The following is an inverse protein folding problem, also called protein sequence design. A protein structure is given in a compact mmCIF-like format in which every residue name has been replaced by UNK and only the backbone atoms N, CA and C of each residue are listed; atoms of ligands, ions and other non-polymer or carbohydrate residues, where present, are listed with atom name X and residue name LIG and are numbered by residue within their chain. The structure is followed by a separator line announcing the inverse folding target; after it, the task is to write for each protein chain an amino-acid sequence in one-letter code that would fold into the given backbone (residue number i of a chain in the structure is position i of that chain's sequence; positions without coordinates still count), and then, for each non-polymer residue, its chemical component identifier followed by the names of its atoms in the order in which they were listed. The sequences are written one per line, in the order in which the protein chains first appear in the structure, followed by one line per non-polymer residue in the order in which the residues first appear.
data_IF_987923860072
#
_entry.id   IF_987923860072
#
_cell.length_a   1.000
_cell.length_b   1.000
_cell.length_c   1.000
_cell.angle_alpha   90.00
_cell.angle_beta   90.00
_cell.angle_gamma   90.00
#
_symmetry.space_group_name_H-M   'P 1'
#
loop_
_entity.id
_entity.type
_entity.pdbx_description
1 polymer ?
#
# COMPACT_ATOMS: atom_id res chain seq x y z
N UNK A 1 29.74 -54.34 26.04
CA UNK A 1 29.09 -55.51 25.96
C UNK A 1 27.64 -55.13 26.50
N UNK A 2 26.87 -55.99 26.25
CA UNK A 2 24.97 -55.26 26.35
C UNK A 2 24.30 -53.93 25.93
N UNK A 3 23.27 -53.95 25.46
CA UNK A 3 22.98 -53.63 24.05
C UNK A 3 21.43 -52.75 24.22
N UNK A 4 21.20 -52.30 22.94
CA UNK A 4 19.74 -52.18 22.39
C UNK A 4 19.21 -50.99 23.20
N UNK A 5 18.85 -49.93 22.03
CA UNK A 5 18.14 -48.55 22.42
C UNK A 5 17.48 -48.78 20.81
N UNK A 6 17.02 -49.68 20.25
CA UNK A 6 16.33 -49.40 18.71
C UNK A 6 14.43 -49.42 19.41
N UNK A 7 13.80 -47.85 19.01
CA UNK A 7 12.63 -47.37 19.32
C UNK A 7 12.56 -46.15 19.70
N UNK A 8 13.23 -44.73 18.49
CA UNK A 8 12.97 -44.21 18.91
C UNK A 8 13.42 -43.17 18.16
N UNK A 9 12.62 -43.91 16.59
CA UNK A 9 12.95 -43.10 15.16
C UNK A 9 11.88 -43.11 14.47
N UNK A 10 11.09 -42.67 14.53
CA UNK A 10 9.63 -42.46 13.94
C UNK A 10 8.48 -41.29 14.07
N UNK A 11 8.66 -39.85 14.67
CA UNK A 11 7.58 -39.44 15.20
C UNK A 11 8.01 -38.37 15.44
N UNK A 12 9.18 -37.41 14.93
CA UNK A 12 9.72 -36.56 14.85
C UNK A 12 10.01 -35.88 13.80
N UNK A 13 9.82 -35.94 12.55
CA UNK A 13 9.95 -35.39 10.63
C UNK A 13 8.21 -35.00 10.57
N UNK A 14 7.17 -34.99 11.13
CA UNK A 14 6.15 -34.60 10.43
C UNK A 14 5.20 -33.48 11.39
N UNK A 15 6.57 -32.22 11.69
CA UNK A 15 5.90 -30.84 12.04
C UNK A 15 6.41 -30.05 11.58
N UNK A 16 5.88 -29.11 11.06
CA UNK A 16 6.07 -27.75 10.25
C UNK A 16 6.17 -28.25 9.04
N UNK A 17 5.10 -27.52 8.14
CA UNK A 17 4.97 -27.05 7.46
C UNK A 17 3.62 -27.25 6.77
N UNK A 18 2.06 -26.62 6.92
CA UNK A 18 1.40 -26.53 6.16
C UNK A 18 -0.17 -26.08 7.25
N UNK A 19 -0.11 -25.06 7.95
CA UNK A 19 -1.97 -24.17 8.19
C UNK A 19 -2.70 -24.12 7.28
N UNK A 20 -2.55 -25.28 6.56
CA UNK A 20 -3.78 -25.35 5.78
C UNK A 20 -4.23 -26.48 5.44
N UNK A 21 -4.44 -27.84 6.46
CA UNK A 21 -5.28 -29.38 6.15
C UNK A 21 -7.00 -28.80 6.30
N UNK A 22 -7.51 -29.07 5.61
CA UNK A 22 -8.60 -29.51 5.59
C UNK A 22 -9.20 -30.65 6.90
N UNK A 23 -9.85 -30.10 7.76
CA UNK A 23 -10.32 -31.04 9.17
C UNK A 23 -10.77 -32.31 8.55
N UNK A 24 -11.45 -32.52 7.81
CA UNK A 24 -11.67 -33.62 7.33
C UNK A 24 -10.46 -34.92 6.65
N UNK A 25 -8.81 -34.67 6.58
CA UNK A 25 -7.79 -35.85 6.52
C UNK A 25 -7.35 -36.20 7.21
N UNK A 26 -7.38 -34.89 8.92
CA UNK A 26 -7.20 -35.64 9.87
C UNK A 26 -8.53 -36.19 11.38
N UNK A 27 -9.22 -36.37 10.68
CA UNK A 27 -10.49 -36.88 11.15
C UNK A 27 -10.78 -38.35 11.06
N UNK A 28 -9.88 -38.92 9.37
CA UNK A 28 -9.97 -39.53 9.07
C UNK A 28 -8.70 -40.52 9.55
N UNK A 29 -7.49 -40.02 9.59
CA UNK A 29 -6.20 -40.33 10.31
C UNK A 29 -6.22 -40.84 11.29
N UNK A 30 -6.99 -40.07 12.74
CA UNK A 30 -7.70 -40.57 14.21
C UNK A 30 -8.27 -41.50 14.35
N UNK A 31 -9.85 -41.81 13.42
CA UNK A 31 -10.40 -42.96 13.00
C UNK A 31 -9.83 -44.46 12.94
N UNK A 32 -8.89 -44.01 11.58
CA UNK A 32 -7.78 -45.55 11.00
C UNK A 32 -7.23 -45.90 12.64
N UNK A 33 -6.51 -45.18 13.22
CA UNK A 33 -5.82 -45.64 14.53
C UNK A 33 -6.65 -45.70 15.25
N UNK A 34 -8.11 -45.60 15.79
CA UNK A 34 -8.69 -46.04 16.64
C UNK A 34 -9.19 -47.65 16.42
N UNK A 35 -9.63 -47.93 14.92
CA UNK A 35 -10.19 -49.06 14.67
C UNK A 35 -9.18 -49.94 14.98
N UNK A 36 -7.32 -49.97 14.50
CA UNK A 36 -6.44 -50.61 14.18
C UNK A 36 -6.42 -50.92 16.17
N UNK A 37 -5.96 -50.16 16.72
CA UNK A 37 -6.00 -50.56 18.44
C UNK A 37 -7.22 -51.07 18.73
N UNK A 38 -8.65 -50.45 18.38
CA UNK A 38 -9.35 -51.95 19.20
C UNK A 38 -9.36 -53.22 18.38
N UNK A 39 -8.55 -53.59 17.30
CA UNK A 39 -8.75 -54.79 16.91
C UNK A 39 -7.69 -55.53 17.28
N UNK A 40 -6.18 -54.96 17.63
CA UNK A 40 -5.27 -55.87 18.21
C UNK A 40 -5.54 -56.11 19.78
N UNK A 41 -6.63 -55.00 20.60
CA UNK A 41 -6.50 -55.47 21.55
C UNK A 41 -8.14 -56.62 21.90
N UNK A 42 -8.83 -56.69 20.50
CA UNK A 42 -9.83 -57.41 20.99
C UNK A 42 -9.07 -59.39 20.86
N UNK A 43 -7.87 -59.52 19.43
CA UNK A 43 -6.89 -60.52 19.22
C UNK A 43 -6.43 -61.53 20.77
N UNK A 44 -5.90 -60.10 21.32
CA UNK A 44 -5.65 -60.40 22.78
C UNK A 44 -6.17 -60.91 23.98
N UNK A 45 -7.26 -60.41 23.47
CA UNK A 45 -8.64 -60.58 24.85
C UNK A 45 -8.70 -61.97 24.25
N UNK A 46 -9.11 -62.94 22.92
CA UNK A 46 -9.63 -63.99 22.24
C UNK A 46 -8.47 -65.16 22.42
N UNK A 47 -6.92 -64.53 22.71
CA UNK A 47 -6.11 -65.37 23.05
C UNK A 47 -5.84 -65.69 24.58
N UNK A 48 -6.47 -64.86 25.36
CA UNK A 48 -6.31 -65.25 26.83
C UNK A 48 -7.67 -66.33 26.88
N UNK A 49 -8.90 -65.81 26.41
CA UNK A 49 -10.06 -66.51 26.50
C UNK A 49 -9.54 -68.09 25.89
N UNK A 50 -9.25 -68.35 25.13
CA UNK A 50 -8.57 -69.51 25.03
C UNK A 50 -7.59 -70.30 25.58
N UNK A 51 -6.95 -69.83 26.18
CA UNK A 51 -5.54 -70.29 27.04
C UNK A 51 -6.53 -70.72 28.54
N UNK A 52 -7.23 -69.78 28.70
CA UNK A 52 -8.19 -70.42 30.08
C UNK A 52 -9.11 -71.27 29.53
N UNK A 53 -9.47 -72.49 28.28
CA UNK A 53 -10.01 -73.26 28.19
C UNK A 53 -9.42 -74.92 28.17
N UNK A 54 -8.03 -74.09 28.68
CA UNK A 54 -6.89 -75.60 28.22
C UNK A 54 -7.15 -76.42 29.60
N UNK A 55 -8.11 -76.34 31.10
CA UNK A 55 -7.28 -75.95 32.21
C UNK A 55 -8.35 -77.58 32.55
N UNK A 56 -9.26 -77.31 32.08
CA UNK A 56 -10.39 -78.52 32.80
C UNK A 56 -11.52 -78.89 31.51
N UNK A 57 -11.43 -79.89 30.60
CA UNK A 57 -13.49 -80.40 30.31
C UNK A 57 -12.94 -80.93 28.79
N UNK A 58 -13.01 -82.43 29.44
CA UNK A 58 -13.42 -83.12 28.26
C UNK A 58 -14.78 -82.62 27.49
N UNK A 59 -14.80 -81.78 26.44
CA UNK A 59 -15.78 -81.96 25.19
C UNK A 59 -15.34 -81.34 24.08
N UNK A 60 -15.45 -82.52 23.33
CA UNK A 60 -14.98 -82.51 21.72
C UNK A 60 -16.37 -81.91 20.82
N UNK A 61 -17.73 -81.46 21.52
CA UNK A 61 -18.70 -81.04 20.75
C UNK A 61 -18.68 -79.42 20.72
N UNK A 62 -17.76 -79.15 22.03
CA UNK A 62 -17.12 -77.55 22.66
C UNK A 62 -16.40 -77.04 21.34
N UNK A 63 -15.12 -77.97 20.90
CA UNK A 63 -14.29 -77.53 20.52
C UNK A 63 -14.72 -77.59 18.86
N UNK A 64 -16.03 -78.29 18.15
CA UNK A 64 -16.74 -78.17 16.71
C UNK A 64 -18.01 -77.21 17.08
N UNK A 65 -17.73 -76.66 17.90
CA UNK A 65 -18.76 -75.25 17.63
C UNK A 65 -17.92 -73.99 17.66
N UNK A 66 -16.92 -73.90 18.50
CA UNK A 66 -15.58 -72.86 18.81
C UNK A 66 -14.72 -72.65 17.31
N UNK A 67 -14.53 -73.74 16.61
CA UNK A 67 -14.19 -74.09 15.48
C UNK A 67 -15.38 -73.26 14.07
N UNK A 68 -16.20 -74.01 14.13
CA UNK A 68 -16.91 -73.26 13.26
C UNK A 68 -17.57 -71.85 13.62
N UNK A 69 -17.61 -71.38 14.79
CA UNK A 69 -17.65 -70.20 14.87
C UNK A 69 -16.48 -69.72 14.46
N UNK A 70 -15.18 -69.60 14.76
CA UNK A 70 -14.01 -69.44 14.56
C UNK A 70 -14.15 -69.01 12.96
N UNK A 71 -14.78 -69.68 12.24
CA UNK A 71 -14.52 -69.54 10.66
C UNK A 71 -16.02 -68.63 10.69
N UNK A 72 -16.50 -68.67 11.12
CA UNK A 72 -17.95 -67.56 10.71
C UNK A 72 -17.20 -66.33 11.32
N UNK A 73 -16.51 -66.11 12.20
CA UNK A 73 -16.49 -64.83 12.68
C UNK A 73 -14.81 -64.17 11.86
N UNK A 74 -14.05 -65.41 11.56
CA UNK A 74 -13.25 -64.65 10.22
C UNK A 74 -13.54 -64.35 9.22
N UNK A 75 -14.84 -65.25 8.90
CA UNK A 75 -14.89 -64.58 7.44
C UNK A 75 -15.54 -63.22 7.87
N UNK A 76 -16.36 -62.74 8.53
CA UNK A 76 -17.15 -61.76 8.96
C UNK A 76 -15.54 -60.52 9.05
N UNK A 77 -14.78 -60.54 9.89
CA UNK A 77 -13.81 -59.66 10.06
C UNK A 77 -13.20 -59.49 9.13
N UNK A 78 -13.11 -60.15 7.99
CA UNK A 78 -12.23 -60.75 6.57
C UNK A 78 -12.93 -59.55 5.94
N UNK A 79 -14.53 -60.02 5.89
CA UNK A 79 -15.38 -58.40 5.13
C UNK A 79 -15.06 -57.18 5.05
N UNK A 80 -15.02 -57.36 6.36
CA UNK A 80 -14.98 -55.55 7.23
C UNK A 80 -13.98 -55.05 6.96
N UNK A 81 -12.80 -55.44 6.73
CA UNK A 81 -11.51 -55.27 7.07
C UNK A 81 -11.66 -54.97 5.31
N UNK A 82 -11.87 -55.49 4.57
CA UNK A 82 -11.86 -55.67 3.23
C UNK A 82 -12.89 -54.29 3.22
N UNK A 83 -14.02 -53.80 3.30
CA UNK A 83 -15.13 -53.03 3.13
C UNK A 83 -14.29 -51.98 3.87
N UNK A 84 -13.28 -51.83 4.89
CA UNK A 84 -12.82 -50.46 5.42
C UNK A 84 -12.00 -49.97 4.40
N UNK A 85 -10.71 -50.72 3.90
CA UNK A 85 -9.84 -50.42 2.66
C UNK A 85 -10.44 -49.98 0.70
N UNK A 86 -11.52 -50.10 0.91
CA UNK A 86 -12.47 -49.86 -0.48
C UNK A 86 -12.39 -48.27 0.30
N UNK A 87 -13.30 -47.94 1.32
CA UNK A 87 -13.38 -46.99 1.96
C UNK A 87 -12.13 -46.00 1.67
N UNK A 88 -10.98 -46.32 2.03
CA UNK A 88 -9.71 -44.93 2.50
C UNK A 88 -9.88 -44.42 0.86
N UNK A 89 -9.63 -45.31 -0.26
CA UNK A 89 -9.23 -45.40 -1.73
C UNK A 89 -10.39 -44.09 -2.06
N UNK A 90 -11.62 -44.20 -2.02
CA UNK A 90 -12.59 -42.94 -1.93
C UNK A 90 -12.19 -41.38 -1.91
N UNK A 91 -11.74 -41.33 -0.81
CA UNK A 91 -11.06 -39.97 -0.44
C UNK A 91 -9.98 -39.21 -1.34
N UNK A 92 -10.55 -39.04 -2.71
CA UNK A 92 -9.80 -38.77 -3.23
C UNK A 92 -9.11 -37.00 -3.31
N UNK A 93 -8.30 -36.43 -2.41
CA UNK A 93 -7.85 -35.15 -1.99
C UNK A 93 -8.10 -34.38 -3.31
N UNK A 94 -8.97 -33.80 -3.81
CA UNK A 94 -8.80 -32.91 -4.64
C UNK A 94 -7.47 -31.92 -4.58
N UNK A 95 -6.41 -32.38 -5.77
CA UNK A 95 -5.13 -31.64 -5.08
C UNK A 95 -5.91 -29.90 -6.14
N UNK A 96 -5.90 -29.37 -4.74
CA UNK A 96 -6.16 -27.68 -5.25
C UNK A 96 -4.83 -27.10 -6.20
N UNK A 97 -5.22 -27.24 -7.39
CA UNK A 97 -4.29 -26.43 -8.35
C UNK A 97 -4.20 -25.07 -7.93
N UNK A 98 -3.56 -24.52 -7.62
CA UNK A 98 -3.39 -22.69 -7.31
C UNK A 98 -1.94 -22.43 -8.44
N UNK A 99 -2.34 -21.28 -9.14
CA UNK A 99 -1.29 -20.95 -10.06
C UNK A 99 -1.45 -19.67 -9.18
N UNK A 100 -0.34 -19.02 -9.42
CA UNK A 100 0.30 -17.50 -8.80
C UNK A 100 0.77 -17.05 -9.75
N UNK A 101 0.91 -16.11 -10.40
CA UNK A 101 1.59 -14.66 -10.81
C UNK A 101 1.99 -13.97 -9.90
N UNK A 102 2.73 -12.91 -10.62
CA UNK A 102 2.98 -11.48 -9.85
C UNK A 102 3.03 -10.51 -11.20
N UNK A 103 3.03 -8.99 -10.75
CA UNK A 103 2.90 -7.59 -10.88
C UNK A 103 3.34 -7.07 -10.34
N UNK A 104 4.39 -6.06 -11.27
CA UNK A 104 4.95 -4.83 -10.62
C UNK A 104 4.34 -3.82 -10.35
N UNK A 105 4.08 -3.00 -9.28
CA UNK A 105 3.53 -2.09 -8.36
C UNK A 105 4.56 -1.16 -8.71
N UNK A 106 4.65 0.06 -9.44
CA UNK A 106 5.10 1.30 -9.71
C UNK A 106 4.68 2.72 -9.53
N UNK A 107 5.11 3.38 -9.10
CA UNK A 107 5.11 4.67 -8.60
C UNK A 107 6.55 5.56 -9.11
N UNK A 108 6.09 6.66 -9.50
CA UNK A 108 7.37 7.74 -10.32
C UNK A 108 7.18 8.59 -8.86
N UNK A 109 8.52 9.71 -8.44
CA UNK A 109 8.09 10.37 -7.90
C UNK A 109 8.94 11.56 -7.98
N UNK A 110 7.97 12.64 -8.37
CA UNK A 110 8.60 14.13 -9.37
C UNK A 110 9.00 14.81 -7.79
N UNK A 111 9.81 15.92 -8.70
CA UNK A 111 10.63 17.22 -7.75
C UNK A 111 9.08 18.16 -7.32
N UNK A 112 9.38 18.54 -6.50
CA UNK A 112 7.93 19.65 -6.17
C UNK A 112 7.98 21.28 -6.75
N UNK A 113 7.24 21.41 -7.09
CA UNK A 113 7.03 22.88 -7.71
C UNK A 113 7.55 23.67 -6.55
N UNK A 114 8.62 24.99 -6.79
CA UNK A 114 8.91 26.22 -5.53
C UNK A 114 9.10 27.15 -6.55
N UNK A 115 8.72 28.20 -5.92
CA UNK A 115 8.90 30.10 -6.57
C UNK A 115 9.95 30.80 -5.52
N UNK A 116 10.46 30.87 -5.57
CA UNK A 116 11.27 31.93 -4.54
C UNK A 116 11.73 33.54 -5.38
N UNK A 117 11.37 34.65 -4.48
CA UNK A 117 11.59 35.68 -5.00
C UNK A 117 13.28 36.36 -5.50
N UNK A 118 13.79 36.94 -6.41
CA UNK A 118 15.00 37.96 -6.72
C UNK A 118 14.80 39.31 -6.55
N UNK A 119 13.91 39.42 -6.91
CA UNK A 119 13.85 41.69 -6.74
C UNK A 119 12.50 41.59 -6.86
N UNK A 120 12.06 42.67 -6.71
CA UNK A 120 10.99 43.10 -6.52
C UNK A 120 10.52 44.75 -7.30
N UNK A 121 9.11 44.58 -7.15
CA UNK A 121 8.65 45.09 -8.42
C UNK A 121 8.59 46.85 -8.30
N UNK A 122 9.43 47.60 -8.98
CA UNK A 122 9.79 49.06 -8.90
C UNK A 122 9.34 50.25 -9.33
N UNK A 123 8.26 50.96 -8.84
CA UNK A 123 8.12 51.91 -10.04
C UNK A 123 7.93 53.16 -9.79
N UNK A 124 9.68 53.19 -9.21
CA UNK A 124 10.18 54.23 -8.89
C UNK A 124 10.02 55.83 -8.59
N UNK A 125 10.51 56.95 -8.60
CA UNK A 125 9.24 58.49 -7.99
C UNK A 125 8.66 58.83 -8.97
N UNK A 126 7.73 59.26 -8.40
CA UNK A 126 6.90 60.05 -8.99
C UNK A 126 6.13 60.93 -8.39
N UNK A 127 5.84 62.32 -9.61
CA UNK A 127 5.01 63.23 -8.51
C UNK A 127 4.06 63.64 -8.61
N UNK A 128 3.40 64.84 -7.17
CA UNK A 128 1.78 64.48 -7.60
C UNK A 128 1.34 64.89 -8.63
N UNK A 129 0.27 64.23 -9.33
CA UNK A 129 -0.18 64.33 -10.82
C UNK A 129 0.48 64.00 -11.92
N UNK A 130 1.58 63.27 -11.44
CA UNK A 130 1.43 62.14 -12.65
C UNK A 130 0.67 61.06 -13.18
N UNK A 131 0.71 61.19 -14.00
CA UNK A 131 -0.25 60.11 -15.16
C UNK A 131 0.38 58.50 -14.26
N UNK A 132 -0.65 57.25 -14.78
CA UNK A 132 -0.55 56.09 -14.81
C UNK A 132 0.93 55.64 -15.34
N UNK A 133 1.80 54.54 -14.78
CA UNK A 133 2.86 53.95 -15.10
C UNK A 133 2.92 52.56 -15.30
N UNK A 134 3.31 52.10 -16.68
CA UNK A 134 3.39 51.08 -16.57
C UNK A 134 4.82 50.56 -16.89
N UNK A 135 4.87 48.99 -15.79
CA UNK A 135 6.35 48.41 -16.38
C UNK A 135 5.82 47.29 -16.63
N UNK A 136 6.68 47.04 -17.75
CA UNK A 136 6.63 45.87 -18.52
C UNK A 136 7.67 44.39 -17.99
N UNK A 137 6.90 43.37 -17.89
CA UNK A 137 7.65 42.03 -17.49
C UNK A 137 8.76 42.05 -17.99
N UNK A 138 9.32 42.50 -19.60
CA UNK A 138 10.69 42.43 -20.56
C UNK A 138 10.54 40.35 -20.43
N UNK A 139 12.07 40.17 -21.43
CA UNK A 139 12.16 39.13 -21.65
C UNK A 139 13.42 38.62 -20.58
N UNK A 140 14.27 39.93 -19.89
CA UNK A 140 15.22 39.71 -19.07
C UNK A 140 14.79 40.80 -17.64
N UNK A 141 15.66 40.56 -16.99
CA UNK A 141 15.56 41.36 -15.83
C UNK A 141 15.97 42.79 -16.03
N UNK A 142 15.64 43.87 -15.27
CA UNK A 142 15.89 45.35 -14.96
C UNK A 142 15.30 45.50 -14.09
N UNK A 143 15.42 47.03 -13.35
CA UNK A 143 15.54 47.79 -12.58
C UNK A 143 13.84 47.80 -11.78
N UNK A 144 13.34 47.81 -12.58
CA UNK A 144 11.76 47.84 -12.68
C UNK A 144 10.20 46.64 -12.09
N UNK A 145 11.33 45.69 -13.00
CA UNK A 145 10.34 44.46 -13.17
C UNK A 145 10.60 43.44 -11.95
N UNK A 146 10.04 42.98 -11.69
CA UNK A 146 10.06 42.01 -10.34
C UNK A 146 10.53 40.75 -11.32
N UNK A 147 11.46 40.01 -9.78
CA UNK A 147 11.51 38.80 -10.95
C UNK A 147 11.64 37.38 -9.45
N UNK A 148 11.61 36.18 -10.28
CA UNK A 148 11.20 35.09 -9.56
C UNK A 148 12.01 33.79 -10.02
N UNK A 149 12.68 32.62 -9.34
CA UNK A 149 13.30 32.00 -9.74
C UNK A 149 12.41 30.93 -9.40
N UNK A 150 11.86 29.97 -10.52
CA UNK A 150 10.67 28.94 -10.39
C UNK A 150 11.67 27.80 -10.61
N UNK A 151 11.31 26.51 -9.68
CA UNK A 151 12.12 25.69 -9.36
C UNK A 151 11.38 24.35 -9.22
N UNK A 152 11.36 23.40 -10.26
CA UNK A 152 10.68 21.77 -10.11
C UNK A 152 11.41 20.59 -11.18
N UNK A 153 10.64 19.63 -11.36
CA UNK A 153 10.70 18.75 -12.30
C UNK A 153 11.07 19.23 -13.97
N UNK A 154 12.12 18.92 -13.91
CA UNK A 154 13.01 19.26 -15.63
C UNK A 154 12.02 19.10 -16.42
N UNK A 155 12.14 20.09 -17.83
CA UNK A 155 10.86 19.83 -18.31
C UNK A 155 9.26 19.74 -18.81
N UNK A 156 9.04 20.23 -17.23
CA UNK A 156 7.46 20.07 -17.22
C UNK A 156 7.08 21.39 -17.63
N UNK A 157 6.07 21.84 -18.04
CA UNK A 157 5.27 22.80 -17.98
C UNK A 157 4.51 22.88 -16.57
N UNK A 158 4.30 24.52 -15.95
CA UNK A 158 3.91 24.79 -14.95
C UNK A 158 2.24 25.55 -15.91
N UNK A 159 1.86 26.50 -14.84
CA UNK A 159 0.51 27.87 -14.76
C UNK A 159 1.13 28.69 -13.85
N UNK A 160 0.92 30.24 -14.28
CA UNK A 160 1.22 31.23 -13.44
C UNK A 160 -0.11 31.97 -12.92
N UNK A 161 -0.88 32.28 -11.83
CA UNK A 161 -1.89 33.08 -11.82
C UNK A 161 -0.94 34.36 -11.04
N UNK A 162 -1.59 35.59 -11.74
CA UNK A 162 -1.50 36.59 -11.19
C UNK A 162 -2.01 37.05 -10.68
N UNK A 163 -2.65 38.37 -9.07
CA UNK A 163 -3.07 39.13 -8.78
C UNK A 163 -4.29 39.87 -9.86
N UNK A 164 -5.37 39.80 -9.46
CA UNK A 164 -6.98 40.13 -10.28
C UNK A 164 -6.29 41.62 -10.18
N UNK A 165 -6.96 42.51 -11.67
CA UNK A 165 -7.17 44.40 -10.86
C UNK A 165 -7.61 44.69 -9.91
N UNK A 166 -7.31 45.36 -9.16
CA UNK A 166 -7.80 46.38 -7.75
C UNK A 166 -7.73 45.25 -6.48
N UNK A 167 -7.04 44.36 -6.66
CA UNK A 167 -6.51 43.93 -5.63
C UNK A 167 -5.40 43.57 -5.00
N UNK A 168 -4.84 44.65 -5.20
CA UNK A 168 -3.27 45.40 -4.84
C UNK A 168 -3.03 46.82 -4.78
N UNK A 169 -2.89 47.31 -3.64
CA UNK A 169 -2.75 48.59 -3.42
C UNK A 169 -1.68 48.52 -2.23
N UNK A 170 -0.48 50.05 -2.52
CA UNK A 170 0.16 50.52 -2.19
C UNK A 170 -0.06 51.31 -1.39
N UNK A 171 0.13 51.70 -0.32
CA UNK A 171 -0.14 52.45 0.87
C UNK A 171 1.24 52.97 1.81
N UNK A 172 0.91 54.41 1.72
CA UNK A 172 1.51 54.73 3.25
C UNK A 172 1.17 55.43 4.49
N UNK A 173 1.99 55.56 5.34
CA UNK A 173 1.74 56.34 6.62
C UNK A 173 -0.10 55.25 7.20
N UNK A 174 0.01 54.21 6.62
CA UNK A 174 -0.96 52.85 7.46
C UNK A 174 -2.07 53.01 6.36
N UNK A 175 -2.87 53.88 5.18
CA UNK A 175 -3.17 54.21 4.26
C UNK A 175 -4.49 54.54 5.05
N UNK A 176 -5.81 53.84 4.19
CA UNK A 176 -7.10 54.39 4.63
C UNK A 176 -7.70 55.45 4.23
N UNK A 177 -7.10 56.21 2.91
CA UNK A 177 -7.90 57.00 2.02
C UNK A 177 -7.55 57.39 0.94
N UNK A 178 -7.31 57.78 -0.12
CA UNK A 178 -7.32 58.26 -1.85
C UNK A 178 -6.35 58.74 -1.57
N UNK A 179 -5.71 59.36 -1.12
CA UNK A 179 -4.52 60.62 -1.26
C UNK A 179 -3.38 59.53 -0.08
N UNK A 180 -3.45 58.60 0.56
CA UNK A 180 -2.44 57.40 1.00
C UNK A 180 -2.63 56.09 0.38
N UNK A 181 -3.03 55.75 -0.69
CA UNK A 181 -3.24 54.88 -1.24
C UNK A 181 -3.12 55.02 -2.55
N UNK A 182 -2.42 53.73 -3.16
CA UNK A 182 -2.28 54.12 -5.22
C UNK A 182 -2.68 52.52 -5.55
N UNK A 183 -3.73 52.37 -6.66
CA UNK A 183 -3.69 51.02 -6.95
C UNK A 183 -2.73 50.56 -7.68
N UNK A 184 -2.73 48.61 -7.87
CA UNK A 184 -1.77 48.58 -8.87
C UNK A 184 -2.69 47.81 -9.37
N UNK A 185 -2.66 47.24 -11.13
CA UNK A 185 -3.58 47.20 -11.96
C UNK A 185 -2.58 46.65 -12.87
N UNK A 186 -3.08 45.92 -14.22
CA UNK A 186 -2.91 44.62 -15.20
C UNK A 186 -0.90 44.14 -14.87
N UNK A 187 -1.51 43.34 -14.02
CA UNK A 187 -0.16 42.41 -14.09
C UNK A 187 -0.41 41.47 -15.40
N UNK A 188 1.00 41.23 -15.56
CA UNK A 188 1.34 40.77 -16.60
C UNK A 188 2.70 39.66 -16.31
N UNK A 189 3.09 39.04 -16.97
CA UNK A 189 4.53 37.96 -16.74
C UNK A 189 4.80 37.94 -18.43
N UNK A 190 6.48 37.52 -18.36
CA UNK A 190 7.23 36.60 -19.16
C UNK A 190 7.62 35.39 -18.40
N UNK A 191 7.80 34.32 -18.52
CA UNK A 191 6.38 33.50 -19.87
C UNK A 191 5.06 33.70 -19.36
N UNK A 192 4.54 34.32 -20.65
CA UNK A 192 2.97 34.44 -20.52
C UNK A 192 2.32 33.73 -20.13
N UNK A 193 1.39 33.39 -19.06
CA UNK A 193 0.28 32.64 -17.99
C UNK A 193 0.81 31.19 -18.40
N UNK A 194 2.08 30.54 -18.84
CA UNK A 194 2.55 29.47 -18.64
C UNK A 194 4.14 29.19 -19.15
N UNK A 195 4.70 28.40 -17.98
CA UNK A 195 6.09 28.85 -18.42
C UNK A 195 6.53 27.07 -18.46
N UNK A 196 7.78 26.77 -18.80
CA UNK A 196 8.29 25.32 -18.96
C UNK A 196 9.86 25.44 -18.25
N UNK A 197 9.76 24.65 -17.08
CA UNK A 197 11.06 24.58 -16.63
C UNK A 197 12.09 23.72 -17.55
N UNK A 198 13.60 24.50 -17.39
CA UNK A 198 14.63 24.11 -18.34
C UNK A 198 15.08 22.28 -18.02
N UNK A 199 16.42 21.94 -18.60
CA UNK A 199 16.52 20.96 -18.33
C UNK A 199 17.00 20.86 -17.12
N UNK A 200 17.44 21.74 -16.58
CA UNK A 200 18.03 21.89 -15.12
C UNK A 200 16.60 22.29 -14.12
N UNK A 201 15.47 22.11 -14.43
CA UNK A 201 14.59 22.20 -13.82
C UNK A 201 14.28 23.94 -12.88
N UNK A 202 14.51 24.53 -13.72
CA UNK A 202 14.54 26.22 -13.55
C UNK A 202 14.03 26.68 -14.43
N UNK A 203 13.42 27.84 -14.41
CA UNK A 203 13.48 29.23 -15.07
C UNK A 203 12.83 30.49 -14.28
N UNK A 204 13.47 31.32 -15.16
CA UNK A 204 13.02 32.48 -14.38
C UNK A 204 11.98 33.45 -14.93
N UNK A 205 11.04 34.00 -13.64
CA UNK A 205 9.77 34.31 -14.19
C UNK A 205 9.99 36.00 -13.88
N UNK A 206 9.30 37.12 -14.98
CA UNK A 206 9.15 38.12 -14.99
C UNK A 206 7.93 38.53 -14.69
N UNK A 207 7.78 39.72 -13.95
CA UNK A 207 6.80 40.30 -13.90
C UNK A 207 6.75 41.82 -13.50
N UNK A 208 5.39 43.09 -14.40
CA UNK A 208 5.54 44.04 -14.57
C UNK A 208 3.66 43.79 -14.27
N UNK A 209 3.52 45.43 -13.74
CA UNK A 209 1.85 45.90 -13.75
C UNK A 209 2.58 47.40 -13.89
N UNK A 210 1.15 48.13 -13.70
CA UNK A 210 0.65 49.42 -13.95
C UNK A 210 0.13 50.35 -12.87
N UNK A 211 1.40 50.76 -11.91
CA UNK A 211 0.36 51.84 -11.11
C UNK A 211 -0.17 52.57 -11.29
N UNK A 212 -1.52 53.13 -10.88
CA UNK A 212 -2.70 54.14 -11.06
C UNK A 212 -1.56 55.07 -10.96
N UNK A 213 -2.66 56.44 -11.99
CA UNK A 213 -2.01 58.32 -11.59
C UNK A 213 -2.28 58.48 -10.08
N UNK A 214 -1.26 59.39 -9.78
CA UNK A 214 -0.98 60.27 -9.20
C UNK A 214 -1.49 60.92 -8.78
N UNK A 215 -2.68 61.34 -7.17
CA UNK A 215 -3.50 62.27 -7.61
C UNK A 215 -2.43 64.03 -6.94
N UNK A 216 -3.07 64.85 -7.17
CA UNK A 216 -2.66 65.89 -7.55
C UNK A 216 -2.80 66.43 -5.85
N UNK A 217 -3.52 65.95 -4.95
CA UNK A 217 -3.30 65.99 -3.55
C UNK A 217 -2.94 64.72 -2.72
N UNK A 218 -1.87 63.68 -3.75
CA UNK A 218 -1.21 62.82 -2.83
C UNK A 218 -0.29 63.11 -2.16
N UNK A 219 -0.58 62.08 -1.04
CA UNK A 219 0.34 62.23 0.17
C UNK A 219 2.10 62.02 0.29
N UNK A 220 2.41 63.17 -0.03
CA UNK A 220 3.93 62.46 -0.10
C UNK A 220 4.72 62.09 0.82
N UNK A 221 5.69 60.63 0.19
CA UNK A 221 6.00 59.72 1.37
C UNK A 221 6.48 58.26 0.31
N UNK A 222 6.66 57.56 1.16
CA UNK A 222 7.09 56.21 0.55
C UNK A 222 5.78 54.78 0.64
N UNK A 223 5.59 54.88 -0.98
CA UNK A 223 4.49 53.71 -0.92
C UNK A 223 4.69 52.16 -0.88
N UNK A 224 4.37 51.38 -0.41
CA UNK A 224 4.88 49.86 0.10
C UNK A 224 3.42 49.39 -0.45
N UNK A 225 3.32 48.05 -1.12
CA UNK A 225 2.48 47.49 -0.99
C UNK A 225 2.82 45.45 -1.27
N UNK A 226 1.90 44.65 -1.14
CA UNK A 226 2.44 43.28 -1.39
C UNK A 226 1.70 42.71 -2.17
N UNK A 227 2.03 41.72 -3.39
CA UNK A 227 1.19 41.02 -4.35
C UNK A 227 1.80 39.37 -4.03
N UNK A 228 0.92 38.72 -4.97
CA UNK A 228 0.95 37.13 -4.66
C UNK A 228 1.22 36.56 -6.06
N UNK A 229 2.47 36.08 -6.32
CA UNK A 229 2.40 34.76 -7.51
C UNK A 229 2.66 33.47 -6.90
N UNK A 230 1.30 32.83 -8.08
CA UNK A 230 1.38 31.43 -7.81
C UNK A 230 1.65 30.64 -9.13
N UNK A 231 2.20 29.35 -8.45
CA UNK A 231 2.64 28.86 -9.24
C UNK A 231 2.31 27.43 -9.19
N UNK A 232 1.87 26.52 -10.22
CA UNK A 232 1.53 25.42 -9.74
C UNK A 232 1.41 24.73 -11.55
N UNK A 233 1.93 22.82 -11.24
CA UNK A 233 1.95 22.11 -12.24
C UNK A 233 0.60 21.76 -12.91
#
# INVERSE_FOLDING_TARGET
MRPHVKHALLVCCLNQNTQNHNSSTLLAFKLIQLIFTKTVNMTKMLKALLFRADAEFSGSILILNFLTLKERMMKKILTLSMASLILVMSFSTKQANAASTTADALQTVTAAISIAKVSDLDFGTGAQGDGAKAVAPGAAENAENASFTVTGEASQAYTISLPADGSVVMSTGGGGTADTEIGVEGFTSFPDTTGTLGAGGTETLYVGATRDALRATQTPGSYSGVFTVTVVY
#
